data_IF_747651119781
#
_entry.id   IF_747651119781
#
_cell.length_a   1.000
_cell.length_b   1.000
_cell.length_c   1.000
_cell.angle_alpha   90.00
_cell.angle_beta   90.00
_cell.angle_gamma   90.00
#
_symmetry.space_group_name_H-M   'P 1'
#
loop_
_entity.id
_entity.type
_entity.pdbx_description
1 polymer ?
#
# COMPACT_ATOMS: atom_id res chain seq x y z
N UNK A 1 -26.69 -1.10 -8.86
CA UNK A 1 -24.83 -0.56 -8.89
C UNK A 1 -24.05 0.27 -7.66
N UNK A 2 -24.98 0.69 -6.51
CA UNK A 2 -23.80 1.40 -5.80
C UNK A 2 -23.16 0.84 -5.13
N UNK A 3 -22.84 -0.90 -5.21
CA UNK A 3 -22.17 -1.26 -3.33
C UNK A 3 -20.47 -1.39 -4.27
N UNK A 4 -20.46 -1.95 -5.91
CA UNK A 4 -19.28 -1.83 -6.33
C UNK A 4 -18.25 -0.83 -6.60
N UNK A 5 -19.50 0.61 -6.63
CA UNK A 5 -18.55 1.72 -6.81
C UNK A 5 -17.92 2.55 -5.51
N UNK A 6 -18.07 1.75 -4.14
CA UNK A 6 -18.28 2.13 -2.94
C UNK A 6 -16.76 1.45 -2.73
N UNK A 7 -16.20 0.46 -3.54
CA UNK A 7 -15.28 -0.69 -3.13
C UNK A 7 -14.35 0.01 -3.65
N UNK A 8 -14.60 0.61 -5.04
CA UNK A 8 -13.25 1.69 -5.72
C UNK A 8 -12.65 2.16 -5.18
N UNK A 9 -13.67 3.21 -4.79
CA UNK A 9 -12.93 4.62 -3.60
C UNK A 9 -12.24 4.27 -2.50
N UNK A 10 -13.14 3.09 -1.48
CA UNK A 10 -12.26 2.74 -0.66
C UNK A 10 -10.96 2.28 -0.71
N UNK A 11 -10.50 1.72 -1.66
CA UNK A 11 -9.59 0.58 -2.19
C UNK A 11 -8.45 1.53 -2.82
N UNK A 12 -8.68 2.89 -3.73
CA UNK A 12 -7.67 3.70 -4.15
C UNK A 12 -7.39 4.61 -3.02
N UNK A 13 -8.38 5.16 -1.83
CA UNK A 13 -8.24 5.61 -0.52
C UNK A 13 -6.99 5.25 0.45
N UNK A 14 -6.89 3.35 0.48
CA UNK A 14 -6.53 2.36 1.34
C UNK A 14 -5.39 2.24 0.27
N UNK A 15 -4.87 2.22 -0.71
CA UNK A 15 -3.66 2.65 -1.57
C UNK A 15 -2.73 3.39 -1.60
N UNK A 16 -3.58 4.60 -1.59
CA UNK A 16 -2.87 5.99 -1.11
C UNK A 16 -2.29 6.16 0.26
N UNK A 17 -3.50 5.67 0.89
CA UNK A 17 -2.71 5.88 2.25
C UNK A 17 -1.66 5.01 2.64
N UNK A 18 -1.49 3.66 2.29
CA UNK A 18 -0.56 2.96 2.32
C UNK A 18 1.28 3.96 1.99
N UNK A 19 0.69 4.15 0.66
CA UNK A 19 2.42 4.61 0.11
C UNK A 19 2.42 5.49 0.74
N UNK A 20 1.84 7.13 1.13
CA UNK A 20 2.16 7.69 1.69
C UNK A 20 2.38 7.71 3.23
N UNK A 21 2.08 6.77 3.80
CA UNK A 21 2.96 5.92 4.78
C UNK A 21 4.68 5.71 5.09
N UNK A 22 4.29 4.84 3.89
CA UNK A 22 5.57 4.57 3.14
C UNK A 22 6.62 5.78 2.72
N UNK A 23 6.24 6.48 2.25
CA UNK A 23 7.04 7.87 1.98
C UNK A 23 7.39 8.55 3.30
N UNK A 24 6.61 8.97 3.83
CA UNK A 24 6.97 9.40 4.95
C UNK A 24 7.63 8.57 6.42
N UNK A 25 7.81 7.67 6.11
CA UNK A 25 8.49 6.93 7.12
C UNK A 25 10.26 6.78 6.14
N UNK A 26 10.21 6.73 5.15
CA UNK A 26 11.37 6.48 4.03
C UNK A 26 12.32 7.86 4.63
N UNK A 27 11.06 9.23 4.54
CA UNK A 27 11.74 10.29 4.33
C UNK A 27 12.31 10.44 5.92
N UNK A 28 12.06 10.37 7.15
CA UNK A 28 11.94 10.28 8.42
C UNK A 28 13.65 9.53 8.53
N UNK A 29 13.49 8.13 7.61
CA UNK A 29 14.92 7.14 8.46
C UNK A 29 15.98 8.11 7.37
N UNK A 30 16.15 8.51 6.34
CA UNK A 30 16.91 9.72 5.42
C UNK A 30 17.39 10.87 6.26
N UNK A 31 16.52 11.17 7.27
CA UNK A 31 16.79 12.18 7.94
C UNK A 31 17.58 12.02 9.11
N UNK A 32 17.37 10.73 9.64
CA UNK A 32 18.10 10.21 11.08
C UNK A 32 19.58 9.95 10.53
N UNK A 33 19.51 9.63 9.19
CA UNK A 33 20.82 8.79 8.64
C UNK A 33 21.77 9.98 8.03
N UNK A 34 21.08 10.97 7.70
CA UNK A 34 21.69 12.33 7.49
C UNK A 34 22.16 13.62 7.93
N UNK A 35 21.69 13.50 9.99
CA UNK A 35 22.19 14.12 11.24
C UNK A 35 23.52 13.55 11.41
N UNK A 36 23.93 15.07 11.02
CA UNK A 36 25.39 15.14 11.82
C UNK A 36 25.41 14.45 12.73
N UNK A 37 26.44 13.34 13.01
CA UNK A 37 26.50 13.00 14.75
C UNK A 37 27.08 13.53 15.42
N UNK A 38 28.62 14.55 14.68
CA UNK A 38 29.33 15.35 15.46
C UNK A 38 28.69 15.80 16.66
N UNK A 39 27.24 16.23 16.07
CA UNK A 39 26.21 17.13 17.01
C UNK A 39 25.82 16.41 18.65
N UNK A 40 26.06 15.18 18.42
CA UNK A 40 25.53 14.09 19.75
C UNK A 40 27.34 13.86 20.48
N UNK A 41 27.82 14.43 19.80
CA UNK A 41 28.99 14.49 20.96
C UNK A 41 29.82 12.70 21.56
N UNK A 42 28.92 12.38 20.91
CA UNK A 42 29.89 10.67 21.48
C UNK A 42 29.78 10.14 20.09
N UNK A 43 31.04 8.95 20.03
CA UNK A 43 31.42 8.55 18.54
C UNK A 43 29.94 7.39 18.79
N UNK A 44 29.94 6.63 19.88
CA UNK A 44 28.99 5.54 19.76
C UNK A 44 27.22 5.55 19.64
N UNK A 45 27.02 6.85 19.84
CA UNK A 45 25.79 7.47 19.94
C UNK A 45 25.04 7.16 18.23
N UNK A 46 26.53 7.83 17.78
CA UNK A 46 26.13 8.17 16.11
C UNK A 46 26.40 6.70 16.02
N UNK A 47 27.07 5.85 15.89
CA UNK A 47 26.96 4.70 15.50
C UNK A 47 25.21 3.65 15.37
N UNK A 48 25.03 3.83 16.80
CA UNK A 48 23.69 3.62 17.03
C UNK A 48 22.39 4.03 16.45
N UNK A 49 22.68 5.38 16.29
CA UNK A 49 21.68 6.01 14.69
C UNK A 49 21.66 5.49 13.61
N UNK A 50 22.83 5.42 13.55
CA UNK A 50 23.11 4.89 11.58
C UNK A 50 22.95 3.67 11.79
N UNK A 51 22.70 2.61 12.89
CA UNK A 51 22.25 1.24 12.70
C UNK A 51 20.55 1.20 12.81
N UNK A 52 20.19 1.86 13.87
CA UNK A 52 18.64 1.93 14.08
C UNK A 52 17.91 2.68 12.43
N UNK A 53 18.60 3.56 11.96
CA UNK A 53 17.99 3.85 10.75
C UNK A 53 18.24 2.88 9.59
N UNK A 54 19.33 2.28 9.52
CA UNK A 54 19.30 0.80 8.79
C UNK A 54 18.34 -0.07 9.24
N UNK A 55 18.28 -0.92 10.24
CA UNK A 55 16.85 -1.72 10.56
C UNK A 55 16.10 -1.06 10.33
N UNK A 56 15.36 0.24 10.13
CA UNK A 56 14.29 0.88 10.10
C UNK A 56 13.70 1.40 8.60
N UNK A 57 15.26 1.17 7.94
CA UNK A 57 14.93 1.20 6.34
C UNK A 57 14.36 -0.41 6.04
N UNK A 58 15.24 -1.57 6.65
CA UNK A 58 14.74 -2.59 6.52
C UNK A 58 13.03 -3.34 7.05
N UNK A 59 12.45 -2.50 7.50
CA UNK A 59 11.46 -2.70 8.32
C UNK A 59 10.27 -1.66 7.41
N UNK A 60 11.07 -0.54 6.51
CA UNK A 60 9.92 -0.05 6.12
C UNK A 60 10.12 -0.58 4.23
N UNK A 61 11.20 -1.42 4.15
CA UNK A 61 11.10 -2.40 2.98
C UNK A 61 10.12 -3.18 2.98
N UNK A 62 10.09 -4.02 4.17
CA UNK A 62 8.80 -4.93 4.48
C UNK A 62 7.57 -4.28 4.54
N UNK A 63 7.06 -3.54 5.17
CA UNK A 63 6.12 -3.03 5.19
C UNK A 63 5.34 -2.39 3.48
N UNK A 64 6.37 -1.90 3.03
CA UNK A 64 6.09 -1.63 1.52
C UNK A 64 5.96 -3.06 0.56
N UNK A 65 6.30 -4.32 1.16
CA UNK A 65 6.50 -5.59 0.34
C UNK A 65 4.91 -6.00 0.74
N UNK A 66 4.58 -6.12 2.63
CA UNK A 66 3.07 -6.42 2.42
C UNK A 66 2.08 -5.48 1.69
N UNK A 67 2.30 -4.53 1.92
CA UNK A 67 1.37 -3.10 1.09
C UNK A 67 1.25 -3.72 -0.03
N UNK A 68 2.33 -3.80 -1.22
CA UNK A 68 2.63 -3.87 -2.56
C UNK A 68 1.46 -5.89 -2.55
N UNK A 69 1.57 -6.46 -1.15
CA UNK A 69 0.71 -7.62 -1.73
C UNK A 69 -0.70 -7.87 -1.24
N UNK A 70 -0.86 -6.83 -0.17
CA UNK A 70 -2.32 -6.47 0.02
C UNK A 70 -3.36 -5.31 -1.23
N UNK A 71 -2.52 -4.54 -1.48
CA UNK A 71 -2.97 -3.99 -3.13
C UNK A 71 -3.31 -4.70 -4.27
N UNK A 72 -2.47 -5.87 -4.31
CA UNK A 72 -2.59 -6.68 -5.80
C UNK A 72 -3.72 -8.30 -5.34
N UNK A 73 -4.10 -8.08 -3.83
CA UNK A 73 -5.39 -9.11 -3.34
C UNK A 73 -6.45 -8.14 -3.77
N UNK A 74 -6.16 -7.04 -3.21
CA UNK A 74 -7.47 -6.17 -3.50
C UNK A 74 -8.11 -5.52 -5.01
N UNK A 75 -6.96 -5.47 -5.75
CA UNK A 75 -7.08 -5.65 -7.46
C UNK A 75 -7.34 -7.27 -7.77
N UNK A 76 -7.41 -7.81 -7.46
CA UNK A 76 -7.31 -9.34 -7.84
C UNK A 76 -9.18 -9.70 -7.59
N UNK A 77 -9.80 -9.10 -6.50
CA UNK A 77 -11.00 -8.74 -5.55
C UNK A 77 -12.37 -8.30 -7.03
N UNK A 78 -11.72 -7.19 -6.98
CA UNK A 78 -12.20 -5.96 -8.12
C UNK A 78 -12.39 -6.90 -9.35
N UNK A 79 -11.27 -7.09 -9.99
CA UNK A 79 -11.61 -8.06 -11.36
C UNK A 79 -12.75 -9.17 -11.22
N UNK A 80 -12.52 -10.35 -9.95
CA UNK A 80 -13.08 -11.26 -10.20
C UNK A 80 -14.79 -10.32 -10.03
N UNK A 81 -14.90 -9.85 -9.54
CA UNK A 81 -16.36 -9.33 -8.97
C UNK A 81 -16.64 -8.43 -10.63
N UNK A 82 -16.08 -7.79 -11.33
CA UNK A 82 -16.14 -7.15 -12.42
C UNK A 82 -16.46 -8.41 -13.55
N UNK A 83 -15.96 -9.69 -13.32
CA UNK A 83 -16.01 -10.72 -14.19
C UNK A 83 -17.26 -11.16 -13.78
N UNK A 84 -17.97 -11.41 -12.42
CA UNK A 84 -19.22 -12.01 -11.94
C UNK A 84 -20.15 -10.96 -12.28
N UNK A 85 -20.11 -9.55 -12.30
CA UNK A 85 -20.81 -8.63 -12.80
C UNK A 85 -21.35 -8.98 -14.62
N UNK A 86 -20.01 -9.03 -15.33
CA UNK A 86 -20.17 -8.87 -16.36
C UNK A 86 -21.45 -10.20 -17.08
N UNK A 87 -20.66 -11.67 -16.19
CA UNK A 87 -21.57 -12.81 -16.46
C UNK A 87 -23.02 -12.85 -16.33
N UNK A 88 -23.35 -11.99 -14.82
CA UNK A 88 -24.64 -11.53 -14.88
C UNK A 88 -25.77 -11.26 -16.06
N UNK A 89 -25.23 -9.89 -16.11
CA UNK A 89 -25.69 -9.12 -17.17
C UNK A 89 -25.46 -9.80 -18.34
N UNK A 90 -25.28 -10.83 -18.91
CA UNK A 90 -25.43 -11.59 -19.89
C UNK A 90 -26.14 -12.40 -19.65
N UNK A 91 -26.45 -13.18 -18.52
CA UNK A 91 -27.32 -13.94 -18.51
C UNK A 91 -29.01 -13.79 -17.92
N UNK A 92 -29.12 -12.18 -17.86
CA UNK A 92 -29.98 -11.54 -18.18
C UNK A 92 -30.46 -10.83 -19.56
N UNK A 93 -29.61 -10.42 -20.51
CA UNK A 93 -29.80 -10.57 -21.65
C UNK A 93 -30.02 -11.45 -22.69
N UNK A 94 -29.59 -13.00 -22.37
CA UNK A 94 -30.03 -14.10 -23.05
C UNK A 94 -31.96 -14.45 -22.00
N UNK A 95 -31.73 -14.54 -21.45
CA UNK A 95 -33.12 -14.72 -21.01
C UNK A 95 -34.27 -13.71 -21.47
N UNK A 96 -33.58 -12.13 -21.73
CA UNK A 96 -34.93 -11.56 -22.34
C UNK A 96 -34.97 -11.75 -23.67
N UNK A 97 -34.06 -12.46 -24.65
CA UNK A 97 -34.78 -12.66 -25.48
C UNK A 97 -35.21 -14.23 -26.05
N UNK A 98 -35.32 -14.87 -25.11
CA UNK A 98 -36.17 -16.08 -25.19
C UNK A 98 -37.44 -16.09 -24.68
N UNK A 99 -37.94 -14.85 -25.52
CA UNK A 99 -39.30 -14.87 -24.80
C UNK A 99 -40.28 -14.21 -26.59
#
# INVERSE_FOLDING_TARGET
MSDLRLEDTVFEDLKKTFSTISDRMDTARRTLRGADGSAVGQSKLVEEVHEFADDWGYGIKQLGKHTQGAVKMINKIGEEFGKLDHDLAESLKTKKKGK
#
